data_IF_279573574294
#
_entry.id   IF_279573574294
#
_cell.length_a   1.000
_cell.length_b   1.000
_cell.length_c   1.000
_cell.angle_alpha   90.00
_cell.angle_beta   90.00
_cell.angle_gamma   90.00
#
_symmetry.space_group_name_H-M   'P 1'
#
loop_
_entity.id
_entity.type
_entity.pdbx_description
1 polymer ?
#
# COMPACT_ATOMS: atom_id res chain seq x y z
N UNK A 1 12.91 39.98 10.20
CA UNK A 1 11.80 41.33 9.88
C UNK A 1 12.56 41.44 8.26
N UNK A 2 11.58 40.81 7.34
CA UNK A 2 11.82 41.80 5.88
C UNK A 2 11.08 40.49 5.27
N UNK A 3 10.04 40.50 4.04
CA UNK A 3 9.25 41.31 3.34
C UNK A 3 8.47 40.94 2.83
N UNK A 4 7.15 41.12 3.06
CA UNK A 4 5.82 40.34 1.85
C UNK A 4 5.77 41.50 0.92
N UNK A 5 5.61 41.06 -0.25
CA UNK A 5 5.20 41.74 -1.61
C UNK A 5 4.83 40.18 -2.42
N UNK A 6 3.31 39.94 -2.63
CA UNK A 6 2.56 40.25 -3.47
C UNK A 6 2.42 40.40 -4.99
N UNK A 7 1.61 39.81 -5.52
CA UNK A 7 0.72 40.05 -6.58
C UNK A 7 0.80 39.57 -7.75
N UNK A 8 -0.31 38.70 -8.30
CA UNK A 8 -0.95 39.09 -9.43
C UNK A 8 0.32 38.19 -10.66
N UNK A 9 -0.81 37.55 -11.54
CA UNK A 9 -2.13 37.30 -12.89
C UNK A 9 -2.70 35.96 -13.03
N UNK A 10 -3.52 36.43 -13.26
CA UNK A 10 -4.44 35.46 -13.77
C UNK A 10 -4.37 35.33 -14.92
N UNK A 11 -4.52 34.13 -15.94
CA UNK A 11 -5.17 33.50 -17.43
C UNK A 11 -5.49 32.24 -17.48
N UNK A 12 -7.29 32.74 -17.86
CA UNK A 12 -8.00 31.48 -17.90
C UNK A 12 -7.75 30.98 -19.45
N UNK A 13 -7.10 30.22 -19.63
CA UNK A 13 -7.05 29.20 -21.60
C UNK A 13 -8.00 27.99 -21.10
N UNK A 14 -9.58 27.53 -21.60
CA UNK A 14 -9.96 27.02 -22.74
C UNK A 14 -9.75 25.59 -22.59
N UNK A 15 -10.73 25.35 -22.40
CA UNK A 15 -11.11 23.87 -23.05
C UNK A 15 -10.70 23.18 -23.93
N UNK A 16 -9.94 21.89 -24.20
CA UNK A 16 -10.29 20.94 -25.36
C UNK A 16 -10.18 19.24 -24.92
N UNK A 17 -11.55 18.68 -25.16
CA UNK A 17 -11.88 17.63 -24.78
C UNK A 17 -11.46 16.96 -25.81
N UNK A 18 -10.65 15.60 -25.19
CA UNK A 18 -9.81 14.63 -25.98
C UNK A 18 -10.38 13.73 -25.51
N UNK A 19 -11.45 12.86 -25.44
CA UNK A 19 -11.49 11.10 -25.52
C UNK A 19 -11.05 10.44 -26.43
N UNK A 20 -10.16 10.49 -26.46
CA UNK A 20 -8.95 9.37 -27.12
C UNK A 20 -8.86 7.81 -26.24
N UNK A 21 -9.99 7.36 -26.48
CA UNK A 21 -9.85 5.96 -25.97
C UNK A 21 -8.40 4.93 -26.73
N UNK A 22 -7.65 5.04 -25.99
CA UNK A 22 -6.60 4.39 -26.17
C UNK A 22 -6.34 2.90 -25.53
N UNK A 23 -6.74 1.93 -26.23
CA UNK A 23 -7.12 0.84 -25.98
C UNK A 23 -5.51 0.03 -25.70
N UNK A 24 -5.25 0.60 -24.60
CA UNK A 24 -4.05 0.01 -24.16
C UNK A 24 -4.00 -1.23 -23.86
N UNK A 25 -3.46 -2.30 -24.77
CA UNK A 25 -3.30 -3.83 -24.23
C UNK A 25 -2.48 -4.12 -22.82
N UNK A 26 -3.62 -3.83 -21.72
CA UNK A 26 -3.11 -4.04 -20.78
C UNK A 26 -2.85 -5.77 -20.43
N UNK A 27 -1.79 -6.05 -20.78
CA UNK A 27 -0.59 -6.78 -20.72
C UNK A 27 -0.13 -7.13 -19.29
N UNK A 28 -0.27 -7.15 -18.16
CA UNK A 28 0.88 -7.01 -17.22
C UNK A 28 0.35 -6.02 -16.26
N UNK A 29 -0.54 -5.68 -15.69
CA UNK A 29 -0.86 -5.29 -14.51
C UNK A 29 -1.06 -6.34 -13.80
N UNK A 30 -0.15 -7.06 -12.92
CA UNK A 30 -0.35 -7.81 -12.05
C UNK A 30 -1.48 -6.99 -10.85
N UNK A 31 -2.49 -8.31 -11.01
CA UNK A 31 -3.65 -7.99 -10.17
C UNK A 31 -3.11 -7.48 -8.88
N UNK A 32 -3.55 -6.55 -8.39
CA UNK A 32 -3.30 -6.71 -6.86
C UNK A 32 -4.50 -7.09 -6.35
N UNK A 33 -4.48 -8.11 -6.02
CA UNK A 33 -4.94 -9.28 -5.79
C UNK A 33 -5.25 -8.75 -4.26
N UNK A 34 -6.50 -7.82 -3.79
CA UNK A 34 -7.34 -7.17 -2.77
C UNK A 34 -7.22 -8.64 -2.48
N UNK A 35 -6.59 -9.83 -1.72
CA UNK A 35 -6.61 -10.83 -0.88
C UNK A 35 -8.11 -10.69 -0.39
N UNK A 36 -9.32 -11.02 -0.47
CA UNK A 36 -10.39 -10.95 0.51
C UNK A 36 -10.04 -10.95 1.91
N UNK A 37 -9.74 -10.49 2.92
CA UNK A 37 -9.79 -10.73 4.17
C UNK A 37 -11.03 -11.39 4.90
N UNK A 38 -10.49 -12.57 4.39
CA UNK A 38 -10.92 -13.89 5.63
C UNK A 38 -10.44 -13.65 7.03
N UNK A 39 -11.36 -13.92 7.78
CA UNK A 39 -10.42 -13.77 9.58
C UNK A 39 -9.65 -14.43 9.25
N UNK A 40 -8.37 -14.11 9.90
CA UNK A 40 -7.12 -14.48 10.05
C UNK A 40 -5.96 -13.60 10.53
N UNK A 41 -5.19 -14.49 10.44
CA UNK A 41 -3.43 -13.59 10.17
C UNK A 41 -2.69 -13.57 9.42
N UNK A 42 -2.30 -11.93 9.32
CA UNK A 42 -1.84 -11.53 7.72
C UNK A 42 -0.39 -11.25 8.60
N UNK A 43 0.25 -11.36 7.84
CA UNK A 43 1.99 -11.42 8.44
C UNK A 43 2.73 -10.60 6.70
N UNK A 44 3.76 -9.28 7.19
CA UNK A 44 4.53 -8.73 6.15
C UNK A 44 5.72 -8.48 6.97
N UNK A 45 6.46 -7.91 5.80
CA UNK A 45 8.42 -7.32 6.50
C UNK A 45 8.12 -6.36 7.64
N UNK A 46 8.53 -6.38 8.59
CA UNK A 46 8.64 -4.99 10.01
C UNK A 46 8.96 -3.48 8.46
N UNK A 47 10.11 -4.02 8.19
CA UNK A 47 10.63 -2.87 7.06
C UNK A 47 9.75 -2.36 6.44
N UNK A 48 9.08 -3.19 5.77
CA UNK A 48 8.12 -2.53 4.24
C UNK A 48 6.69 -2.02 5.25
N UNK A 49 6.37 -2.30 6.41
CA UNK A 49 5.37 -1.60 6.64
C UNK A 49 5.57 0.15 7.06
N UNK A 50 4.40 0.16 6.48
CA UNK A 50 4.11 2.09 6.41
C UNK A 50 2.46 2.55 6.97
N UNK A 51 2.30 3.26 7.09
CA UNK A 51 0.85 3.69 8.00
C UNK A 51 0.48 4.79 6.74
N UNK A 52 -0.42 4.86 6.49
CA UNK A 52 -0.69 6.30 5.97
C UNK A 52 -2.36 6.62 5.82
N UNK A 53 -2.39 7.55 7.19
CA UNK A 53 -4.13 7.52 7.39
C UNK A 53 -4.59 6.06 8.08
N UNK A 54 -6.05 6.00 7.27
CA UNK A 54 -6.83 4.81 7.67
C UNK A 54 -6.23 3.18 7.11
N UNK A 55 -4.89 3.51 6.63
CA UNK A 55 -4.24 1.80 5.86
C UNK A 55 -2.75 1.82 6.01
N UNK A 56 -2.84 0.25 6.37
CA UNK A 56 -1.10 -0.20 6.78
C UNK A 56 -1.03 -0.57 5.42
N UNK A 57 -0.06 -0.34 4.83
CA UNK A 57 0.72 -0.31 3.20
C UNK A 57 1.70 -1.50 3.98
N UNK A 58 1.75 -2.77 3.04
CA UNK A 58 2.88 -3.69 3.12
C UNK A 58 2.42 -5.10 1.96
N UNK A 59 3.79 -5.91 2.49
CA UNK A 59 3.88 -6.77 1.60
C UNK A 59 2.66 -8.00 1.82
N UNK A 60 1.87 -7.71 2.56
CA UNK A 60 1.05 -8.57 3.54
C UNK A 60 0.49 -10.34 2.51
N UNK A 61 0.91 -11.15 3.59
CA UNK A 61 0.53 -12.58 3.19
C UNK A 61 0.05 -13.40 4.03
N UNK A 62 -0.88 -14.32 4.09
CA UNK A 62 -1.73 -15.04 4.82
C UNK A 62 -1.10 -16.09 5.63
N UNK A 63 0.31 -16.38 5.45
CA UNK A 63 1.24 -16.90 5.93
C UNK A 63 2.29 -16.35 6.33
N UNK A 64 3.30 -17.09 7.31
CA UNK A 64 4.33 -16.73 7.45
C UNK A 64 5.38 -17.12 6.71
N UNK A 65 5.58 -18.69 6.46
CA UNK A 65 6.34 -18.78 5.29
C UNK A 65 5.76 -18.35 3.64
N UNK A 66 5.03 -17.85 3.31
CA UNK A 66 4.67 -16.93 2.12
C UNK A 66 4.99 -15.21 2.36
N UNK A 67 5.14 -15.11 3.21
CA UNK A 67 5.87 -13.49 3.81
C UNK A 67 7.25 -13.70 3.50
N UNK A 68 7.54 -14.71 4.25
CA UNK A 68 9.32 -15.11 3.77
C UNK A 68 9.96 -14.94 2.67
N UNK A 69 9.13 -15.61 1.72
CA UNK A 69 9.50 -15.80 0.25
C UNK A 69 9.00 -14.83 -0.58
N UNK A 70 8.28 -13.81 -0.52
CA UNK A 70 7.73 -12.27 -1.10
C UNK A 70 9.03 -11.99 -1.01
N UNK A 71 9.38 -11.53 -2.53
CA UNK A 71 10.96 -11.12 -3.02
C UNK A 71 10.01 -8.87 -3.57
N UNK A 72 10.38 -8.47 -2.95
CA UNK A 72 9.71 -7.18 -3.12
C UNK A 72 9.10 -5.95 -2.26
N UNK A 73 9.01 -4.72 -2.50
CA UNK A 73 8.13 -4.08 -1.65
C UNK A 73 6.79 -3.99 -2.27
N UNK A 74 6.21 -4.84 -2.86
CA UNK A 74 4.54 -4.65 -3.49
C UNK A 74 3.86 -4.21 -2.00
N UNK A 75 3.54 -3.13 -1.89
CA UNK A 75 2.58 -3.50 -0.48
C UNK A 75 1.25 -3.13 -1.34
N UNK A 76 0.76 -3.98 -0.42
CA UNK A 76 -0.82 -4.19 -0.64
C UNK A 76 -1.30 -3.17 0.26
N UNK A 77 -2.24 -2.61 0.07
CA UNK A 77 -3.10 -1.87 1.32
C UNK A 77 -3.61 -2.59 2.11
N UNK A 78 -3.82 -2.67 3.52
CA UNK A 78 -4.87 -3.03 4.70
C UNK A 78 -5.66 -2.00 5.45
N UNK A 79 -7.30 -1.95 5.12
CA UNK A 79 -7.18 -0.99 6.01
C UNK A 79 -7.64 -1.26 7.50
N UNK A 80 -7.39 -0.07 7.67
CA UNK A 80 -7.43 -0.50 10.04
C UNK A 80 -8.76 -0.96 10.35
N UNK A 81 -9.68 -0.34 9.86
CA UNK A 81 -11.05 -1.17 9.80
C UNK A 81 -11.37 -2.67 9.76
N UNK A 82 -10.19 -3.40 8.85
CA UNK A 82 -10.40 -4.70 8.57
C UNK A 82 -9.56 -5.61 9.71
N UNK A 83 -9.23 -4.72 10.78
CA UNK A 83 -7.83 -4.94 11.58
C UNK A 83 -8.51 -5.08 12.47
N UNK A 84 -8.50 -6.27 13.46
CA UNK A 84 -8.76 -6.51 14.83
C UNK A 84 -8.05 -6.53 15.95
N UNK A 85 -6.66 -6.80 15.79
CA UNK A 85 -6.14 -6.47 16.58
C UNK A 85 -4.31 -5.99 15.72
N UNK A 86 -3.74 -4.63 15.94
CA UNK A 86 -2.69 -3.45 15.27
C UNK A 86 -1.37 -4.76 14.84
N UNK A 87 -0.35 -4.25 14.15
CA UNK A 87 1.14 -4.90 14.29
C UNK A 87 1.74 -5.29 15.33
N UNK A 88 2.35 -6.83 15.55
CA UNK A 88 2.82 -7.24 16.77
C UNK A 88 4.04 -8.30 15.84
N UNK A 89 5.00 -8.16 16.72
CA UNK A 89 6.15 -8.88 15.91
C UNK A 89 5.60 -10.15 16.07
N UNK A 90 6.31 -11.21 14.62
CA UNK A 90 5.91 -12.39 14.47
C UNK A 90 7.43 -13.31 14.38
N UNK A 91 7.89 -12.78 14.92
CA UNK A 91 9.41 -13.36 14.53
C UNK A 91 10.13 -13.02 13.38
N UNK A 92 11.25 -14.11 12.92
CA UNK A 92 12.08 -13.68 11.91
C UNK A 92 11.95 -14.79 10.63
N UNK A 93 12.82 -14.62 9.87
CA UNK A 93 12.75 -15.39 8.38
C UNK A 93 14.17 -15.76 8.46
N UNK A 94 14.37 -16.80 8.09
CA UNK A 94 15.15 -18.09 7.40
C UNK A 94 16.51 -16.55 7.03
N UNK A 95 16.31 -15.76 5.80
CA UNK A 95 16.97 -14.70 5.08
C UNK A 95 17.53 -14.04 6.25
N UNK A 96 17.04 -13.95 6.88
CA UNK A 96 17.10 -12.43 8.65
C UNK A 96 16.10 -11.67 8.19
N UNK A 97 15.02 -11.19 7.58
CA UNK A 97 13.96 -10.61 7.47
C UNK A 97 12.76 -10.71 9.01
N UNK A 98 12.66 -9.73 9.53
CA UNK A 98 11.76 -9.63 10.54
C UNK A 98 10.40 -8.81 10.24
N UNK A 99 9.59 -9.99 10.74
CA UNK A 99 7.83 -10.32 10.08
C UNK A 99 6.98 -9.47 11.40
N UNK A 100 5.88 -8.59 11.11
CA UNK A 100 4.94 -8.01 11.72
C UNK A 100 3.81 -9.00 11.19
N UNK A 101 3.12 -8.83 12.48
CA UNK A 101 1.45 -9.86 11.80
C UNK A 101 0.13 -9.11 12.32
N UNK A 102 -1.02 -8.82 12.36
CA UNK A 102 -1.71 -8.63 12.35
C UNK A 102 -2.60 -9.42 12.21
N UNK A 103 -4.19 -9.24 13.27
CA UNK A 103 -4.94 -10.08 12.79
C UNK A 103 -6.51 -9.60 12.31
N UNK A 104 -6.70 -9.96 11.50
CA UNK A 104 -8.03 -9.13 10.70
C UNK A 104 -9.05 -9.74 11.26
N UNK A 105 -10.52 -9.25 10.79
CA UNK A 105 -11.99 -8.90 11.39
C UNK A 105 -12.78 -10.03 10.35
#
# INVERSE_FOLDING_TARGET
MKKTVLFLTAASVLVLSACAGVQTSQTGAAGASSAAAGSGSMYCWKRSLSESGDTFNCNWAGTKHDACLVNGINASPLSKNQVAAGPKDAGRCENGEWLVMVNTK
#
